data_IF_048488857075
#
_entry.id   IF_048488857075
#
_cell.length_a   1.000
_cell.length_b   1.000
_cell.length_c   1.000
_cell.angle_alpha   90.00
_cell.angle_beta   90.00
_cell.angle_gamma   90.00
#
_symmetry.space_group_name_H-M   'P 1'
#
loop_
_entity.id
_entity.type
_entity.pdbx_description
1 polymer ?
#
# COMPACT_ATOMS: atom_id res chain seq x y z
N UNK A 1 -8.54 -8.75 -25.64
CA UNK A 1 -7.73 -9.64 -24.86
C UNK A 1 -7.93 -10.99 -26.13
N UNK A 2 -7.75 -11.23 -27.09
CA UNK A 2 -8.32 -11.92 -27.84
C UNK A 2 -7.27 -13.11 -28.55
N UNK A 3 -6.58 -13.28 -27.73
CA UNK A 3 -5.17 -14.53 -27.80
C UNK A 3 -4.20 -13.92 -28.69
N UNK A 4 -2.85 -14.44 -29.21
CA UNK A 4 -2.59 -14.12 -29.78
C UNK A 4 -2.27 -14.17 -31.80
N UNK A 5 -3.89 -14.38 -32.01
CA UNK A 5 -3.73 -14.95 -33.22
C UNK A 5 -4.30 -13.47 -34.07
N UNK A 6 -4.77 -12.52 -33.32
CA UNK A 6 -4.69 -10.76 -33.74
C UNK A 6 -4.00 -10.25 -33.83
N UNK A 7 -3.41 -9.54 -35.16
CA UNK A 7 -2.67 -8.50 -35.01
C UNK A 7 -1.24 -8.88 -35.18
N UNK A 8 -0.38 -8.41 -33.97
CA UNK A 8 0.76 -8.74 -34.23
C UNK A 8 1.23 -9.44 -32.77
N UNK A 9 1.13 -10.59 -32.55
CA UNK A 9 1.21 -11.29 -31.32
C UNK A 9 0.12 -10.89 -30.37
N UNK A 10 -1.23 -10.94 -30.61
CA UNK A 10 -1.99 -10.47 -30.03
C UNK A 10 -2.19 -8.19 -29.46
N UNK A 11 -1.37 -7.93 -30.24
CA UNK A 11 -1.17 -6.39 -30.36
C UNK A 11 -1.61 -5.73 -31.30
N UNK A 12 -2.44 -4.28 -31.41
CA UNK A 12 -2.98 -4.05 -32.44
C UNK A 12 -2.43 -2.39 -32.33
N UNK A 13 -2.09 -1.68 -33.30
CA UNK A 13 -1.93 -0.03 -33.15
C UNK A 13 -3.00 0.18 -33.54
N UNK A 14 -3.20 1.40 -32.86
CA UNK A 14 -4.39 2.30 -32.75
C UNK A 14 -3.52 3.81 -33.71
N UNK A 15 -4.61 4.44 -34.83
CA UNK A 15 -4.12 5.79 -34.83
C UNK A 15 -4.46 6.49 -34.00
N UNK A 16 -3.24 7.34 -33.81
CA UNK A 16 -3.47 8.95 -32.79
C UNK A 16 -4.85 9.62 -33.14
N UNK A 17 -5.02 9.38 -34.25
CA UNK A 17 -6.59 10.10 -34.87
C UNK A 17 -7.80 9.72 -34.61
N UNK A 18 -7.91 8.09 -34.08
CA UNK A 18 -9.22 7.61 -32.86
C UNK A 18 -9.53 8.52 -32.43
N UNK A 19 -10.45 8.81 -32.17
CA UNK A 19 -11.67 9.71 -31.29
C UNK A 19 -12.00 8.92 -29.82
N UNK A 20 -12.25 7.32 -29.79
CA UNK A 20 -12.35 6.87 -28.55
C UNK A 20 -11.35 6.52 -28.03
N UNK A 21 -10.02 5.77 -28.41
CA UNK A 21 -8.83 5.65 -27.28
C UNK A 21 -8.44 6.78 -27.15
N UNK A 22 -8.17 6.58 -25.45
CA UNK A 22 -7.24 7.41 -24.76
C UNK A 22 -8.21 8.76 -24.12
N UNK A 23 -9.15 8.59 -24.72
CA UNK A 23 -10.26 9.67 -23.44
C UNK A 23 -10.54 9.60 -22.41
N UNK A 24 -10.84 8.38 -22.01
CA UNK A 24 -10.64 8.08 -20.47
C UNK A 24 -9.86 7.15 -20.13
N UNK A 25 -8.80 7.90 -19.21
CA UNK A 25 -7.56 6.20 -19.01
C UNK A 25 -7.35 6.50 -17.77
N UNK A 26 -6.80 5.15 -17.05
CA UNK A 26 -6.67 4.73 -15.91
C UNK A 26 -5.00 4.44 -16.08
N UNK A 27 -4.22 4.90 -15.88
CA UNK A 27 -2.50 4.39 -15.61
C UNK A 27 -2.09 3.88 -13.92
N UNK A 28 -1.74 2.81 -13.97
CA UNK A 28 -0.84 2.09 -12.75
C UNK A 28 0.35 2.29 -13.20
N UNK A 29 1.52 3.35 -12.03
CA UNK A 29 2.42 4.10 -12.31
C UNK A 29 3.53 2.39 -12.01
N UNK A 30 2.99 1.94 -10.98
CA UNK A 30 3.78 0.98 -10.01
C UNK A 30 2.93 0.07 -8.85
N UNK A 31 2.89 -1.04 -8.84
CA UNK A 31 2.50 -1.45 -7.14
C UNK A 31 3.68 -1.96 -6.49
N UNK A 32 3.19 -1.65 -5.29
CA UNK A 32 3.85 -1.27 -3.72
C UNK A 32 3.80 -3.24 -3.72
N UNK A 33 4.80 -2.95 -2.53
CA UNK A 33 5.22 -4.60 -2.03
C UNK A 33 3.77 -4.94 -1.02
N UNK A 34 3.66 -6.32 -1.27
CA UNK A 34 2.28 -6.31 -0.09
C UNK A 34 2.94 -6.57 1.16
N UNK A 35 4.24 -6.44 1.02
CA UNK A 35 4.85 -7.07 2.70
C UNK A 35 5.25 -5.73 3.15
N UNK A 36 4.81 -4.03 2.56
CA UNK A 36 5.25 -3.30 3.53
C UNK A 36 4.29 -3.09 4.39
N UNK A 37 3.14 -3.50 4.85
CA UNK A 37 2.42 -3.77 5.64
C UNK A 37 2.20 -4.74 6.69
N UNK A 38 1.88 -4.90 8.18
CA UNK A 38 0.91 -6.43 8.39
C UNK A 38 -0.60 -6.33 8.04
N UNK A 39 -1.24 -4.68 8.46
CA UNK A 39 -2.46 -4.93 8.31
C UNK A 39 -3.09 -3.80 7.37
N UNK A 40 -4.13 -3.67 6.58
CA UNK A 40 -5.29 -2.30 6.33
C UNK A 40 -6.36 -2.12 7.18
N UNK A 41 -6.54 -0.92 7.11
CA UNK A 41 -7.93 -1.06 7.42
C UNK A 41 -8.36 0.02 6.56
N UNK A 42 -9.85 -0.48 5.79
CA UNK A 42 -10.31 0.44 4.77
C UNK A 42 -11.76 -0.18 4.80
N UNK A 43 -12.44 1.26 4.57
CA UNK A 43 -14.55 0.88 4.30
C UNK A 43 -14.33 1.03 2.76
N UNK A 44 -13.52 0.89 1.82
CA UNK A 44 -13.80 1.16 0.57
C UNK A 44 -13.39 -0.13 -0.45
N UNK A 45 -13.71 -1.23 -0.51
CA UNK A 45 -12.62 -2.01 -1.17
C UNK A 45 -12.91 -1.90 -2.30
N UNK A 46 -13.64 -1.56 -2.96
CA UNK A 46 -14.05 -1.44 -4.39
C UNK A 46 -13.21 0.13 -4.86
N UNK A 47 -12.99 0.63 -3.93
CA UNK A 47 -11.84 2.21 -4.09
C UNK A 47 -13.02 3.00 -4.62
N UNK A 48 -12.52 4.33 -4.89
CA UNK A 48 -13.26 5.47 -5.72
C UNK A 48 -14.20 5.52 -6.42
N UNK A 49 -15.40 5.36 -6.32
CA UNK A 49 -16.59 5.35 -7.11
C UNK A 49 -17.49 6.59 -7.23
N UNK A 50 -16.84 7.92 -6.31
CA UNK A 50 -17.92 8.89 -6.40
C UNK A 50 -16.86 10.16 -5.27
N UNK A 51 -17.09 11.15 -5.76
CA UNK A 51 -16.79 12.07 -4.25
C UNK A 51 -17.83 13.13 -3.88
N UNK A 52 -17.47 13.38 -3.09
CA UNK A 52 -17.80 14.71 -1.92
C UNK A 52 -17.43 15.74 -2.39
N UNK A 53 -17.72 17.29 -3.09
CA UNK A 53 -17.14 18.16 -2.82
C UNK A 53 -17.66 19.20 -2.09
N UNK A 54 -16.56 20.60 -1.60
CA UNK A 54 -17.00 22.12 -1.17
C UNK A 54 -16.90 23.11 -1.73
N UNK A 55 -16.77 23.72 -2.48
CA UNK A 55 -16.20 25.02 -2.98
C UNK A 55 -15.39 26.43 -2.23
N UNK A 56 -14.84 25.77 -1.32
CA UNK A 56 -14.01 26.33 -0.14
C UNK A 56 -12.47 26.62 -0.47
N UNK A 57 -12.02 25.77 -1.53
CA UNK A 57 -10.45 25.54 -1.63
C UNK A 57 -10.03 24.10 -0.44
N UNK A 58 -10.60 23.74 0.03
CA UNK A 58 -10.14 22.92 1.25
C UNK A 58 -11.44 21.90 1.68
N UNK A 59 -11.16 20.26 1.82
CA UNK A 59 -12.14 19.87 2.29
C UNK A 59 -11.23 18.42 3.54
N UNK A 60 -11.87 18.49 4.13
CA UNK A 60 -11.74 17.59 5.45
C UNK A 60 -12.23 15.87 4.98
N UNK A 61 -12.02 14.89 5.42
CA UNK A 61 -12.48 13.77 5.37
C UNK A 61 -11.21 12.58 6.71
N UNK A 62 -12.11 12.36 7.55
CA UNK A 62 -11.71 10.94 8.76
C UNK A 62 -12.31 9.82 8.52
N UNK A 63 -11.81 9.02 8.51
CA UNK A 63 -12.66 7.05 8.86
C UNK A 63 -11.55 7.61 10.35
N UNK A 64 -12.93 6.48 11.18
CA UNK A 64 -12.43 5.83 12.42
C UNK A 64 -12.69 4.46 12.58
N UNK A 65 -11.80 3.81 13.21
CA UNK A 65 -11.31 2.46 13.44
C UNK A 65 -11.03 1.85 14.29
N UNK A 66 -11.14 0.40 14.33
CA UNK A 66 -11.14 0.12 15.85
C UNK A 66 -9.88 -0.81 15.73
N UNK A 67 -8.44 -0.62 16.70
CA UNK A 67 -7.31 -1.41 16.86
C UNK A 67 -7.92 -2.14 18.00
N UNK A 68 -7.10 -3.17 17.84
CA UNK A 68 -6.67 -4.61 18.80
C UNK A 68 -5.67 -4.19 20.07
N UNK A 69 -5.03 -3.22 19.59
CA UNK A 69 -4.02 -2.79 20.43
C UNK A 69 -2.44 -3.43 19.62
N UNK A 70 -1.31 -3.43 20.13
CA UNK A 70 -0.07 -4.33 19.71
C UNK A 70 0.04 -4.10 18.44
N UNK A 71 -0.14 -2.86 17.60
CA UNK A 71 0.67 -2.47 16.63
C UNK A 71 0.61 -0.53 16.53
N UNK A 72 1.26 -0.70 15.46
CA UNK A 72 1.61 0.89 14.79
C UNK A 72 1.10 1.68 13.88
N UNK A 73 0.46 2.50 13.64
CA UNK A 73 0.02 3.45 12.27
C UNK A 73 1.32 3.66 11.74
N UNK A 74 1.71 3.51 10.48
CA UNK A 74 2.52 3.55 9.36
C UNK A 74 2.87 4.49 8.28
N UNK A 75 1.42 4.30 7.58
CA UNK A 75 1.16 5.07 6.71
C UNK A 75 -0.33 4.67 7.02
N UNK A 76 -0.70 6.21 5.22
CA UNK A 76 -1.93 6.42 4.84
C UNK A 76 -2.34 6.08 3.65
N UNK A 77 -3.58 5.72 3.57
CA UNK A 77 -3.81 6.18 1.39
C UNK A 77 -5.01 6.67 1.77
N UNK A 78 -4.78 7.47 0.16
CA UNK A 78 -6.21 7.85 -0.10
C UNK A 78 -6.11 8.06 -1.98
N UNK A 79 -7.56 8.55 -2.21
CA UNK A 79 -7.73 8.47 -3.74
C UNK A 79 -7.79 10.28 -3.24
N UNK A 80 -7.12 10.87 -4.65
CA UNK A 80 -7.52 12.50 -4.96
C UNK A 80 -7.88 12.48 -6.35
N UNK A 81 -9.01 13.25 -6.79
CA UNK A 81 -9.04 14.03 -7.81
C UNK A 81 -8.56 15.55 -8.35
N UNK A 82 -8.30 15.82 -7.24
CA UNK A 82 -7.71 16.83 -7.24
C UNK A 82 -6.27 17.23 -8.05
N UNK A 83 -5.91 18.11 -8.47
CA UNK A 83 -4.61 18.58 -8.96
C UNK A 83 -4.28 19.56 -8.31
N UNK A 84 -2.74 19.50 -8.27
CA UNK A 84 -2.17 20.57 -7.19
C UNK A 84 -2.48 20.40 -5.68
N UNK A 85 -2.62 19.48 -5.08
CA UNK A 85 -3.29 18.97 -4.24
C UNK A 85 -2.19 18.72 -2.81
N UNK A 86 -2.42 19.73 -1.55
CA UNK A 86 -1.52 19.64 -0.51
C UNK A 86 -2.41 18.69 0.03
N UNK A 87 -2.41 17.32 0.89
CA UNK A 87 -2.87 16.64 1.80
C UNK A 87 -2.39 16.57 3.28
N UNK A 88 -2.32 17.27 4.28
CA UNK A 88 -2.12 17.22 5.69
C UNK A 88 -2.98 15.28 6.42
N UNK A 89 -2.24 15.20 7.04
CA UNK A 89 -2.48 13.72 7.45
C UNK A 89 -2.74 13.95 9.04
N UNK A 90 -4.13 13.56 10.05
CA UNK A 90 -3.96 13.67 11.47
C UNK A 90 -4.52 12.63 11.97
N UNK A 91 -3.89 11.89 13.41
CA UNK A 91 -4.69 11.09 13.95
C UNK A 91 -4.55 11.43 15.39
N UNK A 92 -5.66 10.76 15.88
CA UNK A 92 -6.52 11.10 16.93
C UNK A 92 -6.33 9.37 17.33
N UNK A 93 -6.06 8.93 18.56
CA UNK A 93 -5.65 7.65 19.03
C UNK A 93 -6.37 7.26 20.28
N UNK A 94 -6.98 8.07 20.92
CA UNK A 94 -8.33 7.94 21.82
C UNK A 94 -9.26 8.55 21.92
N UNK A 95 -10.39 7.94 20.35
CA UNK A 95 -11.36 8.25 19.86
C UNK A 95 -12.82 7.52 20.62
N UNK A 96 -13.87 8.39 20.94
CA UNK A 96 -14.52 7.45 21.75
C UNK A 96 -15.36 6.81 21.26
N UNK A 97 -16.04 5.66 21.35
CA UNK A 97 -17.26 4.93 20.73
C UNK A 97 -18.82 6.28 20.44
N UNK A 98 -18.57 6.86 20.40
CA UNK A 98 -19.54 8.19 20.40
C UNK A 98 -19.58 8.48 18.76
N UNK A 99 -20.90 8.92 18.72
CA UNK A 99 -20.97 9.16 17.02
C UNK A 99 -20.41 10.21 16.16
N UNK A 100 -19.64 10.79 17.03
CA UNK A 100 -18.64 11.88 16.60
C UNK A 100 -17.45 11.85 16.93
N UNK A 101 -16.59 12.55 15.73
CA UNK A 101 -15.40 12.75 15.24
C UNK A 101 -14.97 13.80 15.77
N UNK A 102 -15.58 14.63 16.04
CA UNK A 102 -15.32 15.87 16.54
C UNK A 102 -13.85 16.30 17.37
N UNK A 103 -13.08 16.77 16.50
CA UNK A 103 -11.81 17.10 17.14
C UNK A 103 -11.08 17.87 16.95
N UNK A 104 -10.17 18.77 17.45
CA UNK A 104 -9.20 20.27 17.00
C UNK A 104 -8.04 19.69 16.59
N UNK A 105 -8.63 19.41 15.32
CA UNK A 105 -6.76 19.17 14.29
C UNK A 105 -6.19 19.93 14.74
N UNK A 106 -4.74 19.90 15.12
CA UNK A 106 -3.82 20.85 15.89
C UNK A 106 -3.03 20.80 14.80
N UNK A 107 -1.75 19.53 14.89
CA UNK A 107 -0.72 19.41 14.09
C UNK A 107 -0.50 18.30 13.29
N UNK A 108 -0.44 18.24 11.74
CA UNK A 108 -0.77 17.50 11.07
C UNK A 108 0.53 16.36 11.67
N UNK A 109 0.39 15.15 11.52
CA UNK A 109 1.79 13.95 11.22
C UNK A 109 2.10 14.03 10.11
N UNK A 110 2.18 14.15 8.99
CA UNK A 110 2.34 14.47 7.66
C UNK A 110 1.74 15.32 6.85
N UNK A 111 2.87 15.72 5.95
CA UNK A 111 2.10 16.51 4.92
C UNK A 111 2.68 16.13 3.46
N UNK A 112 2.17 16.21 2.71
CA UNK A 112 2.39 15.81 1.39
C UNK A 112 2.09 16.35 0.10
N UNK A 113 2.51 16.96 -0.93
CA UNK A 113 2.22 17.50 -2.32
C UNK A 113 1.39 16.74 -2.98
N UNK A 114 0.62 16.24 -4.38
CA UNK A 114 0.68 15.59 -5.41
C UNK A 114 -0.22 16.66 -6.52
N UNK A 115 1.06 16.42 -7.65
CA UNK A 115 0.68 17.53 -8.67
C UNK A 115 -0.23 16.80 -9.29
N UNK A 116 -0.78 15.38 -9.31
CA UNK A 116 -1.52 14.88 -10.58
C UNK A 116 -2.94 13.80 -9.60
N UNK A 117 -4.37 13.54 -9.85
CA UNK A 117 -4.97 13.10 -9.49
C UNK A 117 -4.59 11.75 -9.57
N UNK A 118 -4.59 10.75 -8.57
CA UNK A 118 -4.56 8.81 -8.36
C UNK A 118 -4.70 8.82 -7.12
N UNK A 119 -4.30 7.25 -6.71
CA UNK A 119 -3.96 7.11 -5.34
C UNK A 119 -2.73 7.27 -4.94
N UNK A 120 -2.81 7.16 -3.71
CA UNK A 120 -1.58 7.83 -2.81
C UNK A 120 -1.44 6.92 -1.77
N UNK A 121 0.02 6.71 -1.18
CA UNK A 121 -0.03 6.23 -0.02
C UNK A 121 1.11 7.04 0.48
N UNK A 122 0.73 7.81 1.97
CA UNK A 122 1.57 8.82 2.47
C UNK A 122 2.00 8.00 3.92
N UNK A 123 3.38 7.47 3.74
CA UNK A 123 4.11 7.26 4.49
C UNK A 123 4.26 8.12 5.83
N UNK A 124 4.19 7.91 7.47
CA UNK A 124 4.02 8.96 8.00
C UNK A 124 5.30 8.69 8.77
N UNK A 125 6.13 9.99 9.05
CA UNK A 125 7.62 10.18 9.68
C UNK A 125 7.85 9.36 10.32
N UNK A 126 6.42 9.40 11.75
CA UNK A 126 6.98 8.58 12.74
C UNK A 126 5.92 7.74 13.22
N UNK A 127 6.37 6.31 13.57
CA UNK A 127 5.21 5.30 13.67
C UNK A 127 4.13 5.64 15.10
N UNK A 128 3.26 5.71 14.64
CA UNK A 128 2.19 5.93 15.85
C UNK A 128 1.34 4.62 16.45
N UNK A 129 1.84 4.24 17.74
CA UNK A 129 1.23 3.50 18.50
C UNK A 129 -0.42 3.44 19.11
N UNK A 130 -0.68 2.34 18.39
CA UNK A 130 -2.36 2.50 19.39
C UNK A 130 -2.67 1.32 20.19
N UNK A 131 -3.29 1.77 20.68
CA UNK A 131 -4.00 1.33 21.91
C UNK A 131 -5.49 -0.03 21.70
N UNK A 132 -5.72 -0.82 22.04
CA UNK A 132 -7.14 -1.84 21.78
C UNK A 132 -8.06 -0.06 21.80
N UNK A 133 -9.14 -0.53 20.90
CA UNK A 133 -10.02 1.13 20.82
C UNK A 133 -9.99 1.52 19.26
N UNK A 134 -10.91 2.92 19.46
CA UNK A 134 -11.34 3.34 18.45
C UNK A 134 -9.80 4.38 18.22
N UNK A 135 -9.33 4.68 17.04
CA UNK A 135 -8.82 5.83 16.31
C UNK A 135 -9.24 6.37 15.58
N UNK A 136 -9.20 7.67 14.84
CA UNK A 136 -9.32 8.19 13.99
C UNK A 136 -8.03 8.90 12.74
N UNK A 137 -8.50 8.44 11.85
CA UNK A 137 -7.20 9.03 10.60
C UNK A 137 -8.29 10.34 10.19
N UNK A 138 -7.68 11.34 10.16
CA UNK A 138 -8.27 12.62 9.23
C UNK A 138 -7.26 13.01 8.38
N UNK A 139 -7.68 13.37 7.06
CA UNK A 139 -7.03 14.29 6.10
C UNK A 139 -7.65 15.67 5.81
N UNK A 140 -6.57 17.09 5.47
CA UNK A 140 -7.07 17.84 5.15
C UNK A 140 -6.83 18.05 3.76
N UNK A 141 -7.44 18.07 2.77
CA UNK A 141 -6.83 18.34 1.14
C UNK A 141 -7.00 19.89 0.78
N UNK A 142 -5.81 20.69 0.64
CA UNK A 142 -6.00 21.60 -0.03
C UNK A 142 -5.66 22.06 -0.94
N UNK A 143 -6.52 22.84 -2.36
CA UNK A 143 -5.89 22.93 -3.51
C UNK A 143 -5.95 23.86 -3.89
N UNK A 144 -5.82 24.67 -5.27
CA UNK A 144 -5.34 26.07 -5.65
C UNK A 144 -6.96 26.94 -5.23
N UNK A 145 -6.64 28.39 -4.99
CA UNK A 145 -7.62 29.10 -4.81
C UNK A 145 -8.91 28.50 -5.60
N UNK A 146 -10.14 29.14 -5.34
CA UNK A 146 -10.69 29.05 -6.44
C UNK A 146 -11.86 27.24 -7.13
N UNK A 147 -10.44 26.63 -6.89
CA UNK A 147 -10.76 24.83 -7.12
C UNK A 147 -11.98 24.33 -6.29
N UNK A 148 -12.14 23.57 -6.54
CA UNK A 148 -13.58 22.51 -6.01
C UNK A 148 -12.25 21.72 -5.25
N UNK A 149 -12.23 21.36 -3.80
CA UNK A 149 -11.83 20.09 -3.68
C UNK A 149 -12.32 19.07 -3.46
N UNK A 150 -11.95 18.08 -3.77
CA UNK A 150 -12.73 16.85 -3.77
C UNK A 150 -12.39 15.44 -2.63
N UNK A 151 -13.13 15.03 -1.89
CA UNK A 151 -12.70 14.06 -1.43
C UNK A 151 -13.73 12.73 -2.07
N UNK A 152 -12.69 11.63 -1.93
CA UNK A 152 -12.98 10.32 -2.63
C UNK A 152 -13.95 9.64 -2.10
N UNK A 153 -15.06 8.97 -2.24
CA UNK A 153 -15.79 8.07 -1.58
C UNK A 153 -16.36 6.80 -2.82
N UNK A 154 -16.37 5.64 -1.67
CA UNK A 154 -17.12 4.80 -2.11
C UNK A 154 -18.66 4.50 -2.14
N UNK A 155 -19.38 4.00 -2.82
CA UNK A 155 -20.59 3.59 -2.79
C UNK A 155 -21.62 3.49 -4.22
N UNK A 156 -22.59 2.87 -3.81
CA UNK A 156 -23.56 2.34 -5.31
C UNK A 156 -23.86 3.30 -6.01
N UNK A 157 -23.31 3.60 -7.25
CA UNK A 157 -23.08 4.16 -8.46
C UNK A 157 -24.92 3.91 -8.47
N UNK A 158 -25.88 4.58 -9.09
CA UNK A 158 -26.85 4.05 -9.00
C UNK A 158 -27.56 4.92 -10.99
N UNK A 159 -27.54 4.26 -12.29
CA UNK A 159 -27.88 4.99 -13.18
C UNK A 159 -29.10 5.41 -13.31
N UNK A 160 -29.62 6.17 -13.90
CA UNK A 160 -30.88 6.92 -14.55
C UNK A 160 -31.86 5.17 -14.83
N UNK A 161 -31.94 4.40 -15.28
CA UNK A 161 -32.27 2.75 -15.89
C UNK A 161 -32.31 1.84 -14.36
N UNK A 162 -32.46 2.03 -13.59
CA UNK A 162 -32.32 1.28 -12.37
C UNK A 162 -31.11 0.19 -12.29
N UNK A 163 -30.42 0.79 -13.01
CA UNK A 163 -28.94 -0.82 -12.95
C UNK A 163 -28.36 0.02 -12.03
N UNK A 164 -27.69 -1.01 -10.89
CA UNK A 164 -26.46 -0.49 -10.24
C UNK A 164 -25.16 -0.75 -10.66
N UNK A 165 -24.29 -0.50 -11.17
CA UNK A 165 -22.86 -0.49 -10.63
C UNK A 165 -21.92 -0.44 -8.99
N UNK A 166 -21.20 -1.55 -8.70
CA UNK A 166 -21.24 -2.06 -7.19
C UNK A 166 -22.12 -1.96 -6.23
N UNK A 167 -23.27 -3.12 -6.75
CA UNK A 167 -24.08 -3.42 -5.32
C UNK A 167 -23.66 -3.68 -4.44
N UNK A 168 -22.71 -4.29 -4.25
CA UNK A 168 -22.05 -4.75 -3.14
C UNK A 168 -21.34 -3.29 -2.54
N UNK A 169 -21.36 -2.38 -2.78
CA UNK A 169 -20.79 -0.88 -1.83
C UNK A 169 -21.57 -0.78 -0.69
N UNK A 170 -20.93 -1.03 0.90
CA UNK A 170 -21.91 -0.65 1.54
C UNK A 170 -21.04 0.11 2.60
N UNK A 171 -22.09 0.86 3.62
CA UNK A 171 -21.38 2.01 4.60
C UNK A 171 -21.80 1.90 5.57
N UNK A 172 -21.79 1.86 7.13
CA UNK A 172 -21.90 1.58 8.13
C UNK A 172 -22.22 3.49 8.39
N UNK A 173 -22.80 3.39 9.44
CA UNK A 173 -22.76 4.91 10.40
C UNK A 173 -21.27 4.90 11.11
N UNK A 174 -21.45 5.74 11.19
CA UNK A 174 -20.24 6.03 12.17
C UNK A 174 -18.69 5.63 12.06
N UNK A 175 -18.94 5.18 10.88
CA UNK A 175 -17.23 4.84 10.16
C UNK A 175 -16.78 5.73 9.58
N UNK A 176 -16.92 6.56 8.61
CA UNK A 176 -16.61 7.72 7.65
C UNK A 176 -17.07 9.02 7.93
N UNK A 177 -16.57 10.23 7.26
CA UNK A 177 -16.78 11.60 7.97
C UNK A 177 -16.39 12.61 6.73
N UNK A 178 -16.75 13.79 6.37
CA UNK A 178 -16.39 14.49 5.72
C UNK A 178 -16.55 16.27 6.75
N UNK A 179 -16.07 17.34 6.25
CA UNK A 179 -15.87 18.38 6.89
C UNK A 179 -15.46 19.68 5.67
N UNK A 180 -15.68 20.98 6.28
CA UNK A 180 -15.92 22.00 5.22
C UNK A 180 -15.01 22.94 5.99
N UNK A 181 -14.89 22.74 7.35
CA UNK A 181 -14.31 23.57 8.05
C UNK A 181 -12.92 22.77 9.33
N UNK A 182 -13.20 21.77 9.10
CA UNK A 182 -12.43 21.02 10.41
C UNK A 182 -12.67 20.69 11.60
N UNK A 183 -14.08 21.14 11.92
CA UNK A 183 -14.82 21.18 12.93
C UNK A 183 -15.90 20.69 13.41
N UNK A 184 -16.47 20.71 12.39
CA UNK A 184 -17.92 20.16 12.01
C UNK A 184 -18.07 18.87 11.49
N UNK A 185 -18.47 18.00 11.73
CA UNK A 185 -18.02 16.61 10.93
C UNK A 185 -19.61 16.21 10.63
N UNK A 186 -19.53 15.95 9.45
CA UNK A 186 -21.03 15.02 8.70
C UNK A 186 -21.01 13.24 8.64
N UNK A 187 -21.09 12.68 8.92
CA UNK A 187 -21.14 11.11 8.83
C UNK A 187 -21.62 10.84 7.12
N UNK A 188 -20.99 10.28 6.60
CA UNK A 188 -21.21 10.34 4.98
C UNK A 188 -22.32 9.13 4.75
N UNK A 189 -22.05 8.11 5.89
CA UNK A 189 -23.19 6.90 5.33
C UNK A 189 -24.64 7.60 5.01
N UNK A 190 -25.16 8.82 5.81
CA UNK A 190 -26.61 9.25 5.46
C UNK A 190 -26.66 9.39 4.06
N UNK A 191 -25.47 9.32 2.98
CA UNK A 191 -25.68 9.10 1.85
C UNK A 191 -25.20 7.88 1.01
N UNK A 192 -25.02 6.78 1.66
CA UNK A 192 -24.22 5.68 1.59
C UNK A 192 -23.03 5.56 0.77
N UNK A 193 -22.36 6.52 1.49
CA UNK A 193 -21.09 6.52 0.95
C UNK A 193 -20.10 5.86 2.30
N UNK A 194 -18.78 5.51 1.98
CA UNK A 194 -17.71 4.88 2.62
C UNK A 194 -16.43 6.55 2.21
N UNK A 195 -15.23 7.17 3.21
CA UNK A 195 -14.61 7.75 2.67
C UNK A 195 -13.37 6.80 2.22
N UNK A 196 -13.08 6.84 0.94
CA UNK A 196 -11.62 6.00 0.20
C UNK A 196 -10.39 6.90 0.98
N UNK A 197 -10.20 6.44 2.11
CA UNK A 197 -9.02 7.13 3.20
C UNK A 197 -8.91 5.34 4.28
N UNK A 198 -7.54 5.05 3.70
CA UNK A 198 -7.10 3.68 4.66
C UNK A 198 -5.89 4.24 5.61
N UNK A 199 -6.42 3.01 6.55
CA UNK A 199 -5.15 3.04 7.35
C UNK A 199 -4.44 1.66 7.57
N UNK A 200 -2.95 2.11 7.84
CA UNK A 200 -1.83 0.61 7.54
C UNK A 200 -1.17 0.71 8.27
N UNK A 201 -0.67 -0.39 8.99
CA UNK A 201 -0.20 -0.85 10.33
C UNK A 201 0.35 -1.98 10.51
N UNK A 202 1.69 -1.89 11.77
CA UNK A 202 2.58 -2.99 11.75
C UNK A 202 2.29 -3.36 12.85
N UNK A 203 2.25 -5.01 13.25
CA UNK A 203 1.77 -5.54 14.81
C UNK A 203 3.04 -5.42 15.57
N UNK A 204 2.95 -4.52 16.64
CA UNK A 204 3.63 -4.19 17.91
C UNK A 204 3.99 -5.66 18.43
N UNK A 205 5.21 -6.56 17.72
CA UNK A 205 5.82 -7.39 18.35
C UNK A 205 7.31 -7.25 18.93
N UNK A 206 7.57 -7.31 20.26
CA UNK A 206 9.03 -7.39 20.39
C UNK A 206 10.20 -6.95 19.58
N UNK A 207 10.64 -5.54 19.73
CA UNK A 207 12.18 -5.52 19.05
C UNK A 207 12.05 -6.76 17.74
N UNK A 208 11.38 -6.64 16.79
CA UNK A 208 11.46 -7.68 15.65
C UNK A 208 13.12 -7.41 14.77
N UNK A 209 13.47 -8.87 15.44
CA UNK A 209 15.33 -8.04 15.69
C UNK A 209 16.18 -8.05 14.02
N UNK A 210 14.59 -8.57 12.93
CA UNK A 210 15.23 -9.23 11.89
C UNK A 210 14.11 -9.51 10.85
N UNK A 211 14.54 -7.96 9.97
CA UNK A 211 13.88 -7.45 8.52
C UNK A 211 14.17 -8.65 7.85
N UNK A 212 12.76 -8.99 7.23
CA UNK A 212 12.70 -10.02 6.06
C UNK A 212 11.91 -9.39 4.36
N UNK A 213 13.05 -9.09 4.16
CA UNK A 213 11.81 -8.71 2.53
C UNK A 213 12.77 -9.85 1.23
N UNK A 214 11.54 -10.06 0.78
CA UNK A 214 12.04 -10.36 -0.83
C UNK A 214 12.72 -9.75 -1.49
N UNK A 215 13.49 -9.45 -2.29
CA UNK A 215 14.08 -8.57 -3.19
C UNK A 215 13.83 -9.07 -4.55
N UNK A 216 13.78 -10.55 -4.72
CA UNK A 216 13.37 -11.07 -6.44
C UNK A 216 13.67 -12.53 -5.89
N UNK A 217 11.81 -12.44 -7.25
CA UNK A 217 11.56 -13.81 -7.49
C UNK A 217 11.55 -13.70 -9.17
N UNK A 218 12.00 -15.05 -9.47
CA UNK A 218 12.39 -15.29 -10.83
C UNK A 218 12.47 -16.54 -11.10
N UNK A 219 12.30 -17.27 -12.33
CA UNK A 219 12.66 -18.35 -13.12
C UNK A 219 13.88 -18.67 -13.16
N UNK A 220 14.63 -19.34 -13.43
CA UNK A 220 16.37 -19.84 -13.80
C UNK A 220 16.51 -20.14 -15.41
N UNK A 221 15.87 -19.38 -16.22
CA UNK A 221 15.73 -19.55 -17.50
C UNK A 221 17.64 -18.74 -17.92
N UNK A 222 17.56 -17.72 -17.72
CA UNK A 222 18.94 -17.37 -18.57
C UNK A 222 19.44 -16.50 -17.49
N UNK A 223 19.50 -16.56 -16.62
CA UNK A 223 21.08 -15.95 -15.51
C UNK A 223 21.21 -14.75 -14.99
N UNK A 224 20.20 -14.97 -13.92
CA UNK A 224 19.73 -13.54 -13.27
C UNK A 224 20.87 -13.11 -12.58
N UNK A 225 21.41 -11.79 -12.81
CA UNK A 225 21.95 -10.62 -11.87
C UNK A 225 20.77 -9.68 -11.46
N UNK A 226 21.65 -10.11 -10.14
CA UNK A 226 20.50 -9.68 -8.97
C UNK A 226 21.91 -8.00 -8.78
N UNK A 227 20.98 -6.85 -8.69
CA UNK A 227 21.84 -5.89 -8.08
C UNK A 227 21.14 -5.03 -6.88
N UNK A 228 22.31 -5.15 -5.73
CA UNK A 228 21.60 -4.75 -4.45
C UNK A 228 22.26 -3.53 -4.58
N UNK A 229 21.71 -2.49 -3.85
CA UNK A 229 22.34 -0.95 -3.63
C UNK A 229 22.37 -0.37 -2.69
N UNK A 230 23.04 -1.09 -1.62
CA UNK A 230 23.14 -0.37 0.02
C UNK A 230 23.63 0.75 0.29
N UNK A 231 23.01 1.86 0.85
CA UNK A 231 23.53 3.13 1.25
C UNK A 231 24.85 3.07 2.67
N UNK A 232 25.48 3.85 3.32
CA UNK A 232 26.96 3.64 3.67
C UNK A 232 26.09 3.26 5.16
N UNK A 233 25.48 2.83 5.41
CA UNK A 233 24.93 2.41 6.96
C UNK A 233 23.96 1.06 6.76
N UNK A 234 23.84 0.44 5.49
CA UNK A 234 23.05 -1.00 5.17
C UNK A 234 24.22 -2.04 6.09
N UNK A 235 23.64 -2.49 7.30
CA UNK A 235 24.23 -3.51 7.93
C UNK A 235 22.74 -4.71 7.45
N UNK A 236 23.43 -6.27 6.98
CA UNK A 236 22.45 -7.41 6.86
C UNK A 236 23.19 -8.34 5.94
N UNK A 237 22.42 -9.13 5.50
CA UNK A 237 23.17 -10.80 5.07
C UNK A 237 22.00 -11.03 3.49
N UNK A 238 22.71 -10.85 2.74
CA UNK A 238 21.50 -11.26 1.34
C UNK A 238 21.59 -13.03 1.34
N UNK A 239 20.25 -13.87 1.54
CA UNK A 239 20.26 -15.41 1.42
C UNK A 239 19.41 -15.15 0.07
N UNK A 240 20.04 -16.10 -0.60
CA UNK A 240 20.16 -16.61 -2.17
C UNK A 240 19.32 -18.06 -2.01
N UNK A 241 18.05 -18.42 -1.57
CA UNK A 241 17.52 -19.38 -2.07
C UNK A 241 16.91 -20.00 -3.38
N UNK A 242 17.22 -21.82 -4.05
CA UNK A 242 16.66 -21.54 -4.88
C UNK A 242 15.83 -22.87 -4.94
N UNK A 243 14.84 -23.05 -5.64
CA UNK A 243 13.65 -23.63 -5.38
C UNK A 243 12.98 -25.08 -6.56
N UNK A 244 13.00 -25.59 -6.46
CA UNK A 244 12.57 -26.76 -7.66
C UNK A 244 11.02 -26.27 -7.97
N UNK A 245 10.84 -27.17 -9.30
CA UNK A 245 8.97 -26.65 -9.60
C UNK A 245 8.13 -27.11 -8.53
N UNK A 246 7.76 -27.61 -7.52
CA UNK A 246 7.34 -27.82 -6.50
C UNK A 246 7.76 -27.30 -5.15
N UNK A 247 8.01 -26.61 -5.73
CA UNK A 247 8.88 -25.69 -4.54
C UNK A 247 9.87 -25.81 -3.05
N UNK A 248 10.10 -27.47 -3.69
CA UNK A 248 11.47 -27.68 -2.27
C UNK A 248 12.60 -26.62 -2.62
N UNK A 249 13.48 -26.50 -1.43
CA UNK A 249 14.64 -25.87 -1.36
C UNK A 249 15.54 -26.76 -1.98
N UNK A 250 16.14 -26.63 -3.13
CA UNK A 250 17.36 -26.86 -3.80
C UNK A 250 18.66 -26.33 -3.03
N UNK A 251 18.71 -25.00 -2.62
CA UNK A 251 20.55 -24.21 -1.82
C UNK A 251 20.03 -23.55 -1.35
N UNK A 252 20.70 -23.16 -0.53
CA UNK A 252 21.06 -21.80 0.69
C UNK A 252 22.52 -21.21 0.18
N UNK A 253 22.59 -19.96 -0.22
CA UNK A 253 23.54 -19.13 -0.09
C UNK A 253 23.68 -17.90 0.39
N UNK A 254 24.36 -17.41 1.46
CA UNK A 254 24.69 -16.32 1.74
C UNK A 254 25.60 -15.38 1.65
N UNK A 255 25.30 -13.99 1.57
CA UNK A 255 26.72 -12.48 1.17
C UNK A 255 26.42 -11.68 2.42
N UNK A 256 26.94 -11.24 3.26
CA UNK A 256 27.28 -10.00 3.76
C UNK A 256 26.95 -9.07 2.78
N UNK A 257 26.39 -7.68 3.21
CA UNK A 257 26.11 -6.68 2.77
C UNK A 257 27.38 -5.61 3.05
N UNK A 258 28.18 -4.84 2.08
CA UNK A 258 29.38 -4.38 2.26
C UNK A 258 28.57 -3.30 1.48
N UNK A 259 29.87 -2.01 1.34
CA UNK A 259 29.90 -0.58 1.06
C UNK A 259 29.62 -0.87 -0.38
N UNK A 260 28.81 -0.14 -0.99
CA UNK A 260 28.83 0.34 -2.57
C UNK A 260 27.66 -0.73 -3.12
N UNK A 261 28.24 -1.07 -4.15
CA UNK A 261 27.30 -2.10 -5.75
C UNK A 261 27.98 -2.89 -5.49
N UNK A 262 27.12 -4.07 -5.24
CA UNK A 262 27.52 -5.42 -5.26
C UNK A 262 26.88 -6.00 -6.33
N UNK A 263 28.20 -7.27 -7.20
CA UNK A 263 27.12 -7.79 -8.04
C UNK A 263 27.66 -9.33 -7.83
N UNK A 264 26.75 -10.18 -7.69
CA UNK A 264 26.67 -11.50 -7.50
C UNK A 264 26.50 -12.44 -8.68
N UNK A 265 27.16 -13.89 -8.99
CA UNK A 265 26.90 -14.66 -9.52
C UNK A 265 26.56 -16.19 -8.85
N UNK A 266 25.80 -16.39 -9.07
CA UNK A 266 25.24 -17.74 -7.94
C UNK A 266 25.19 -18.80 -8.97
N UNK A 267 25.92 -20.09 -8.89
CA UNK A 267 25.72 -21.65 -9.15
C UNK A 267 24.73 -22.08 -8.55
N UNK A 268 23.75 -22.57 -9.43
CA UNK A 268 22.47 -23.60 -9.11
C UNK A 268 22.44 -24.67 -10.06
N UNK A 269 21.55 -25.80 -8.95
CA UNK A 269 21.68 -27.50 -9.57
C UNK A 269 21.11 -26.83 -11.06
N UNK A 270 20.85 -28.20 -11.60
CA UNK A 270 19.94 -28.29 -12.78
C UNK A 270 18.60 -28.47 -12.38
N UNK A 271 18.11 -29.19 -11.33
CA UNK A 271 16.83 -28.78 -10.74
C UNK A 271 16.12 -27.51 -9.99
N UNK A 272 16.83 -26.73 -10.21
CA UNK A 272 16.86 -25.35 -9.90
C UNK A 272 16.07 -24.72 -10.93
N UNK A 273 14.84 -24.40 -10.41
CA UNK A 273 13.44 -23.61 -11.47
C UNK A 273 13.36 -22.05 -10.78
N UNK A 274 13.47 -21.73 -9.37
CA UNK A 274 13.15 -21.00 -9.19
C UNK A 274 13.92 -20.26 -8.11
N UNK A 275 14.69 -18.57 -7.95
CA UNK A 275 15.46 -18.26 -7.20
C UNK A 275 14.40 -16.98 -6.47
N UNK A 276 14.65 -17.23 -4.94
CA UNK A 276 13.99 -16.22 -4.27
C UNK A 276 15.54 -15.00 -3.14
N UNK A 277 15.95 -13.97 -3.32
CA UNK A 277 16.48 -13.09 -2.74
C UNK A 277 15.98 -12.70 -1.37
N UNK A 278 16.41 -12.98 -0.49
CA UNK A 278 16.43 -12.24 0.88
C UNK A 278 17.17 -11.51 1.42
N UNK A 279 16.90 -10.16 1.85
CA UNK A 279 17.85 -9.04 2.81
C UNK A 279 17.27 -9.64 4.02
N UNK A 280 18.25 -10.25 4.91
CA UNK A 280 18.29 -10.12 6.80
C UNK A 280 19.03 -9.08 7.46
N UNK A 281 18.87 -8.78 8.46
CA UNK A 281 19.65 -7.94 9.59
C UNK A 281 20.96 -8.85 9.90
N UNK A 282 20.35 -10.31 9.95
CA UNK A 282 21.57 -11.13 10.46
C UNK A 282 21.29 -12.67 10.11
N UNK A 283 22.09 -13.82 10.38
CA UNK A 283 21.65 -15.19 10.41
C UNK A 283 21.00 -15.82 11.39
N UNK A 284 20.71 -15.40 12.69
CA UNK A 284 20.03 -16.01 13.64
C UNK A 284 18.63 -16.45 12.72
N UNK A 285 17.90 -15.74 12.09
CA UNK A 285 16.89 -15.75 11.71
C UNK A 285 16.49 -16.25 11.07
N UNK A 286 17.60 -17.63 10.48
CA UNK A 286 16.98 -18.32 9.15
C UNK A 286 16.06 -19.56 9.53
N UNK A 287 16.26 -19.58 10.09
CA UNK A 287 15.55 -20.53 11.32
C UNK A 287 14.02 -20.88 10.99
N UNK A 288 13.37 -19.96 10.82
CA UNK A 288 11.73 -20.27 10.38
C UNK A 288 11.53 -20.73 8.81
N UNK A 289 12.26 -20.08 7.90
CA UNK A 289 12.75 -20.32 6.63
C UNK A 289 12.97 -21.86 6.57
N UNK A 290 14.16 -22.40 7.42
CA UNK A 290 14.21 -23.53 7.35
C UNK A 290 13.68 -24.71 8.23
N UNK A 291 12.44 -24.77 8.83
CA UNK A 291 11.57 -25.69 9.47
C UNK A 291 10.90 -26.80 8.10
N UNK A 292 11.16 -26.50 7.30
CA UNK A 292 11.04 -27.17 5.93
C UNK A 292 12.14 -28.31 5.02
N UNK A 293 13.42 -28.23 6.15
CA UNK A 293 14.39 -28.60 5.80
C UNK A 293 15.01 -30.01 6.43
N UNK A 294 14.76 -30.81 5.26
CA UNK A 294 15.52 -32.24 5.51
C UNK A 294 17.01 -32.21 5.02
N UNK A 295 17.39 -31.61 6.32
CA UNK A 295 18.72 -31.87 6.17
C UNK A 295 19.61 -30.93 5.35
N UNK A 296 20.00 -29.85 6.17
CA UNK A 296 21.02 -29.17 5.60
C UNK A 296 21.93 -28.90 7.11
N UNK A 297 23.37 -28.67 7.24
CA UNK A 297 24.35 -29.02 8.06
C UNK A 297 24.71 -27.20 7.81
N UNK A 298 23.96 -26.70 8.74
CA UNK A 298 23.88 -25.28 9.23
C UNK A 298 25.27 -25.08 9.76
N UNK A 299 26.31 -25.73 10.03
CA UNK A 299 27.68 -25.63 10.75
C UNK A 299 28.71 -25.21 9.25
N UNK A 300 28.09 -25.71 8.29
CA UNK A 300 29.04 -25.25 6.54
C UNK A 300 28.46 -23.69 6.37
N UNK A 301 28.14 -23.11 6.81
CA UNK A 301 27.20 -21.91 6.69
C UNK A 301 28.40 -20.58 7.45
N UNK A 302 29.15 -20.91 8.27
CA UNK A 302 30.41 -19.96 8.50
C UNK A 302 31.25 -19.21 7.80
#
# INVERSE_FOLDING_TARGET
SWGEDIGDDGYIYISYYDSAFGSDTTVFLAAESSLNYDKQYLYDPFGMTSYISFVTGEIYGANKFYSNGGEKLKAVSLYTYNENATVQVFVDTDVSSSDSVDTVLSTPVAEKFFRYPGYYTINLPEEIPLSEGYFAVYVKITVPAWDIANMAVEGNVRYSDESSYLSNATSNPNEGFVSDDGAHWYDVNAYNYSVCLRAFTDTSESENPDEYGVLVEGLLDDGIVVAVEGNKNSQGVLVFATYTEDGKICDVKTKNIADGKMRFSIGYSEDSKYLKVFVLKNLKNLRPLLQNIESIDLDSLK
#
